data_IF_522268029593
#
_entry.id   IF_522268029593
#
_cell.length_a   1.000
_cell.length_b   1.000
_cell.length_c   1.000
_cell.angle_alpha   90.00
_cell.angle_beta   90.00
_cell.angle_gamma   90.00
#
_symmetry.space_group_name_H-M   'P 1'
#
loop_
_entity.id
_entity.type
_entity.pdbx_description
1 polymer ?
#
# COMPACT_ATOMS: atom_id res chain seq x y z
N UNK A 1 12.55 -10.58 34.11
CA UNK A 1 11.28 -8.81 34.00
C UNK A 1 10.58 -9.51 35.06
N UNK A 2 10.04 -8.45 35.60
CA UNK A 2 9.49 -8.51 37.32
C UNK A 2 7.91 -8.36 36.58
N UNK A 3 6.56 -8.84 36.88
CA UNK A 3 5.56 -8.35 36.99
C UNK A 3 5.47 -6.80 36.64
N UNK A 4 5.96 -6.17 37.43
CA UNK A 4 6.20 -4.57 37.86
C UNK A 4 6.66 -3.65 36.44
N UNK A 5 7.55 -4.34 36.13
CA UNK A 5 8.53 -4.17 35.35
C UNK A 5 7.37 -4.17 33.64
N UNK A 6 6.47 -5.44 33.56
CA UNK A 6 5.47 -5.96 32.76
C UNK A 6 4.27 -4.67 32.98
N UNK A 7 4.13 -4.34 33.77
CA UNK A 7 3.02 -3.05 33.69
C UNK A 7 3.20 -2.03 33.73
N UNK A 8 4.88 -1.78 33.28
CA UNK A 8 5.01 -0.60 32.82
C UNK A 8 5.01 -0.02 31.53
N UNK A 9 5.23 -1.01 31.05
CA UNK A 9 5.76 -1.48 29.14
C UNK A 9 4.28 -0.51 28.32
N UNK A 10 4.59 0.06 27.63
CA UNK A 10 4.07 1.25 26.57
C UNK A 10 3.38 0.18 25.57
N UNK A 11 3.91 -1.05 24.87
CA UNK A 11 3.35 -2.07 24.39
C UNK A 11 2.53 -1.84 24.04
N UNK A 12 1.31 -2.16 25.03
CA UNK A 12 -0.36 -2.24 24.69
C UNK A 12 -0.60 -1.14 24.22
N UNK A 13 -0.74 0.21 24.39
CA UNK A 13 -0.86 1.30 24.11
C UNK A 13 -0.77 1.78 22.84
N UNK A 14 0.56 1.68 22.29
CA UNK A 14 1.58 1.62 20.82
C UNK A 14 0.06 0.90 20.28
N UNK A 15 0.10 -0.70 20.77
CA UNK A 15 -0.89 -1.56 20.02
C UNK A 15 -2.32 -1.00 19.70
N UNK A 16 -3.00 -0.25 20.81
CA UNK A 16 -3.59 0.88 20.99
C UNK A 16 -3.95 1.38 19.22
N UNK A 17 -2.82 1.96 19.54
CA UNK A 17 -2.86 3.78 18.75
C UNK A 17 -2.91 2.96 17.59
N UNK A 18 -2.38 2.28 16.85
CA UNK A 18 -2.20 1.73 15.86
C UNK A 18 -3.29 0.82 15.13
N UNK A 19 -3.72 0.23 16.44
CA UNK A 19 -5.35 -0.01 15.81
C UNK A 19 -6.14 0.66 15.68
N UNK A 20 -6.19 1.88 16.21
CA UNK A 20 -7.16 2.77 16.01
C UNK A 20 -6.90 3.66 14.60
N UNK A 21 -5.62 3.99 14.36
CA UNK A 21 -5.19 4.31 12.95
C UNK A 21 -5.61 3.28 11.95
N UNK A 22 -4.77 2.48 11.69
CA UNK A 22 -5.66 0.89 11.15
C UNK A 22 -7.42 0.72 10.86
N UNK A 23 -8.23 1.37 11.83
CA UNK A 23 -9.61 0.74 12.29
C UNK A 23 -10.29 2.49 10.98
N UNK A 24 -9.58 3.72 11.43
CA UNK A 24 -9.62 4.78 10.29
C UNK A 24 -9.47 4.58 9.59
N UNK A 25 -8.45 4.14 8.79
CA UNK A 25 -7.85 3.69 7.35
C UNK A 25 -9.21 2.68 6.98
N UNK A 26 -9.28 1.71 7.38
CA UNK A 26 -10.34 0.92 6.67
C UNK A 26 -11.40 1.66 6.53
N UNK A 27 -12.13 2.54 7.78
CA UNK A 27 -13.36 3.25 7.31
C UNK A 27 -13.46 4.45 5.87
N UNK A 28 -11.72 5.03 6.04
CA UNK A 28 -11.95 5.87 4.61
C UNK A 28 -11.84 4.77 3.27
N UNK A 29 -11.54 3.21 3.25
CA UNK A 29 -11.19 2.83 1.89
C UNK A 29 -12.59 1.95 2.06
N UNK A 30 -13.34 2.06 3.31
CA UNK A 30 -14.72 1.90 2.81
C UNK A 30 -15.48 2.56 1.96
N UNK A 31 -15.68 3.99 2.85
CA UNK A 31 -16.58 5.01 2.54
C UNK A 31 -16.76 5.14 0.68
N UNK A 32 -17.98 6.29 0.92
CA UNK A 32 -17.76 6.53 -0.78
C UNK A 32 -16.56 7.98 -1.26
N UNK A 33 -16.57 7.78 -2.44
CA UNK A 33 -15.05 8.31 -2.91
C UNK A 33 -15.27 9.83 -2.71
N UNK A 34 -16.15 10.26 -1.99
CA UNK A 34 -16.49 11.61 -1.78
C UNK A 34 -16.90 11.74 -0.53
N UNK A 35 -17.56 10.92 0.63
CA UNK A 35 -17.64 10.75 1.70
C UNK A 35 -16.20 11.03 2.32
N UNK A 36 -16.26 12.23 3.61
CA UNK A 36 -15.27 12.20 4.24
C UNK A 36 -15.45 11.40 5.69
N UNK A 37 -14.48 11.30 5.96
CA UNK A 37 -13.62 10.54 7.77
C UNK A 37 -13.16 11.77 8.37
N UNK A 38 -13.14 12.19 9.41
CA UNK A 38 -12.44 13.11 10.22
C UNK A 38 -11.50 11.91 11.46
N UNK A 39 -10.33 12.47 11.11
CA UNK A 39 -9.53 11.59 11.62
C UNK A 39 -9.27 12.10 13.22
N UNK A 40 -9.37 10.93 14.47
CA UNK A 40 -9.16 11.44 15.69
C UNK A 40 -10.39 12.93 15.47
N UNK A 41 -11.47 12.53 15.47
CA UNK A 41 -12.52 13.83 15.34
C UNK A 41 -13.19 13.61 16.97
N UNK A 42 -14.45 13.67 16.74
CA UNK A 42 -15.20 13.86 18.23
C UNK A 42 -14.89 12.29 19.10
N UNK A 43 -14.75 11.20 18.41
CA UNK A 43 -13.89 10.19 18.32
C UNK A 43 -12.86 9.54 17.60
N UNK A 44 -12.74 8.56 17.62
CA UNK A 44 -11.11 7.59 16.85
C UNK A 44 -11.07 7.93 15.48
N UNK A 45 -12.61 7.98 14.87
CA UNK A 45 -12.85 8.66 13.80
C UNK A 45 -14.48 9.04 13.24
N UNK A 46 -14.71 9.72 12.76
CA UNK A 46 -15.59 10.14 12.53
C UNK A 46 -16.13 10.54 11.13
N UNK A 47 -17.06 9.63 10.34
CA UNK A 47 -17.77 9.57 8.75
C UNK A 47 -18.94 10.20 8.71
N UNK A 48 -18.85 10.98 7.27
CA UNK A 48 -19.73 11.79 7.26
C UNK A 48 -20.40 11.00 5.94
N UNK A 49 -21.34 10.99 5.69
CA UNK A 49 -22.46 10.78 4.33
C UNK A 49 -23.30 11.65 4.41
N UNK A 50 -24.03 11.69 3.24
CA UNK A 50 -25.75 12.24 2.74
C UNK A 50 -26.52 11.89 3.72
N UNK A 51 -26.64 10.57 4.13
CA UNK A 51 -27.91 10.41 5.70
C UNK A 51 -26.84 10.58 7.13
N UNK A 52 -26.27 11.13 7.44
CA UNK A 52 -25.47 11.42 8.61
C UNK A 52 -24.23 11.35 9.35
N UNK A 53 -24.26 10.71 10.24
CA UNK A 53 -22.87 11.24 10.76
C UNK A 53 -22.47 9.70 11.69
N UNK A 54 -21.57 8.77 11.56
CA UNK A 54 -21.43 7.57 12.38
C UNK A 54 -19.62 8.28 13.43
N UNK A 55 -20.13 8.44 14.26
CA UNK A 55 -19.05 8.43 15.47
C UNK A 55 -18.08 7.03 15.70
N UNK A 56 -17.14 6.83 15.50
CA UNK A 56 -16.23 5.38 15.63
C UNK A 56 -15.42 5.53 16.98
N UNK A 57 -15.70 4.62 17.56
CA UNK A 57 -14.55 4.42 19.21
C UNK A 57 -14.28 3.38 18.94
N UNK A 58 -13.11 2.98 19.11
CA UNK A 58 -12.04 2.04 18.77
C UNK A 58 -11.30 1.71 20.14
N UNK A 59 -11.68 0.30 20.15
CA UNK A 59 -11.06 -0.58 21.47
C UNK A 59 -10.41 -1.59 20.89
N UNK A 60 -9.42 -1.90 21.83
CA UNK A 60 -7.88 -2.75 20.97
C UNK A 60 -7.86 -3.29 22.58
N UNK A 61 -8.15 -4.59 22.95
CA UNK A 61 -8.13 -5.08 24.48
C UNK A 61 -7.81 -6.92 24.34
N UNK A 62 -6.48 -7.09 23.52
CA UNK A 62 -6.01 -8.51 23.50
C UNK A 62 -6.37 -8.91 24.94
N UNK A 63 -5.90 -9.18 25.87
CA UNK A 63 -6.27 -10.13 26.97
C UNK A 63 -7.80 -9.55 28.15
N UNK A 64 -8.50 -8.64 27.85
CA UNK A 64 -9.67 -8.52 28.30
C UNK A 64 -10.97 -8.62 27.61
N UNK A 65 -12.01 -9.64 28.24
CA UNK A 65 -13.17 -9.92 27.67
C UNK A 65 -14.22 -8.72 27.50
N UNK A 66 -14.80 -8.77 26.73
CA UNK A 66 -15.89 -7.93 26.55
C UNK A 66 -17.12 -8.21 27.76
N UNK A 67 -16.80 -7.18 28.61
CA UNK A 67 -18.24 -7.17 29.89
C UNK A 67 -18.92 -5.95 30.70
N UNK A 68 -20.21 -5.71 30.69
CA UNK A 68 -21.00 -4.37 31.19
C UNK A 68 -20.22 -3.64 31.38
N UNK A 69 -18.83 -4.15 32.98
CA UNK A 69 -17.85 -3.36 33.37
C UNK A 69 -17.00 -2.56 32.40
N UNK A 70 -16.40 -3.41 31.31
CA UNK A 70 -15.97 -2.79 30.28
C UNK A 70 -16.11 -1.80 28.88
N UNK A 71 -17.65 -2.40 28.84
CA UNK A 71 -18.45 -1.62 28.06
C UNK A 71 -18.50 -0.35 28.84
N UNK A 72 -18.95 -0.05 29.96
CA UNK A 72 -19.37 1.20 30.81
C UNK A 72 -18.77 2.60 30.47
N UNK A 73 -17.73 2.42 30.61
CA UNK A 73 -17.23 3.95 30.00
C UNK A 73 -17.05 4.37 28.57
N UNK A 74 -16.79 3.58 27.67
CA UNK A 74 -17.18 3.33 26.25
C UNK A 74 -18.44 4.01 25.94
N UNK A 75 -19.48 3.49 26.41
CA UNK A 75 -21.34 3.31 26.20
C UNK A 75 -21.34 4.97 26.71
N UNK A 76 -20.96 5.46 27.93
CA UNK A 76 -20.82 6.72 28.71
C UNK A 76 -20.66 7.72 28.01
N UNK A 77 -19.27 7.41 27.54
CA UNK A 77 -18.61 8.81 26.66
C UNK A 77 -19.38 9.01 25.58
N UNK A 78 -19.63 7.89 24.56
CA UNK A 78 -20.58 7.96 23.37
C UNK A 78 -22.44 9.04 24.09
N UNK A 79 -22.62 8.45 24.69
CA UNK A 79 -24.00 8.77 25.44
C UNK A 79 -24.02 10.17 26.37
N UNK A 80 -23.10 10.68 26.73
CA UNK A 80 -22.33 12.43 26.69
C UNK A 80 -22.47 13.05 26.32
N UNK A 81 -21.89 12.63 24.97
CA UNK A 81 -21.84 13.38 23.64
C UNK A 81 -23.35 13.42 23.06
N UNK A 82 -24.39 12.25 22.90
CA UNK A 82 -25.19 12.23 22.21
C UNK A 82 -26.17 13.18 23.27
N UNK A 83 -26.25 13.12 24.20
CA UNK A 83 -26.95 13.79 25.78
C UNK A 83 -26.96 15.40 25.44
N UNK A 84 -25.53 15.90 25.47
CA UNK A 84 -25.57 17.03 24.69
C UNK A 84 -25.65 17.95 23.37
N UNK A 85 -25.85 17.16 22.69
CA UNK A 85 -26.82 17.36 21.16
C UNK A 85 -28.30 17.98 21.82
N UNK A 86 -28.74 18.87 20.85
CA UNK A 86 -29.89 19.34 20.91
C UNK A 86 -30.91 18.59 20.07
N UNK A 87 -32.51 18.16 20.36
CA UNK A 87 -33.08 16.99 19.57
C UNK A 87 -33.04 17.10 18.39
N UNK A 88 -33.14 18.06 17.39
CA UNK A 88 -33.14 18.59 16.23
C UNK A 88 -31.96 17.59 15.36
N UNK A 89 -30.35 17.91 16.40
CA UNK A 89 -29.00 17.57 16.06
C UNK A 89 -29.02 16.04 15.94
N UNK A 90 -29.67 15.14 16.38
CA UNK A 90 -29.65 13.86 17.34
C UNK A 90 -29.79 13.05 15.76
N UNK A 91 -30.90 13.51 15.44
CA UNK A 91 -31.20 12.90 13.84
C UNK A 91 -30.16 12.65 12.78
N UNK A 92 -30.43 11.21 12.31
CA UNK A 92 -28.89 10.82 11.40
C UNK A 92 -27.42 10.91 11.97
N UNK A 93 -27.22 11.15 13.69
CA UNK A 93 -26.05 10.37 14.50
C UNK A 93 -26.50 8.84 14.89
N UNK A 94 -25.36 8.58 14.43
CA UNK A 94 -25.16 6.46 15.22
C UNK A 94 -23.49 6.77 15.49
N UNK A 95 -23.37 6.00 16.76
CA UNK A 95 -22.50 6.07 17.13
C UNK A 95 -22.17 4.52 17.36
N UNK A 96 -20.54 4.12 17.20
CA UNK A 96 -20.47 2.74 16.71
C UNK A 96 -19.00 2.34 18.15
N UNK A 97 -19.40 1.65 18.82
CA UNK A 97 -18.34 1.13 19.54
C UNK A 97 -17.33 -0.32 18.60
N UNK A 98 -16.37 0.14 18.29
CA UNK A 98 -15.30 -1.26 16.69
C UNK A 98 -14.38 -1.61 18.05
N UNK A 99 -14.38 -2.98 17.81
CA UNK A 99 -13.03 -3.22 18.23
C UNK A 99 -12.65 -5.21 18.23
N UNK A 100 -11.48 -5.03 19.17
CA UNK A 100 -10.96 -6.27 19.59
C UNK A 100 -11.16 -6.82 21.22
N UNK A 101 -11.35 -8.07 20.85
CA UNK A 101 -11.49 -8.17 22.81
C UNK A 101 -11.36 -9.71 22.85
N UNK A 102 -10.66 -10.01 24.24
CA UNK A 102 -10.02 -11.37 24.10
C UNK A 102 -11.58 -12.89 24.29
N UNK A 103 -12.42 -12.50 24.88
CA UNK A 103 -13.87 -12.99 24.61
C UNK A 103 -14.80 -12.10 24.73
N UNK A 104 -16.22 -12.08 23.72
CA UNK A 104 -17.37 -11.57 23.92
C UNK A 104 -18.15 -12.07 25.17
N UNK A 105 -18.37 -11.52 26.40
CA UNK A 105 -19.26 -12.18 27.33
C UNK A 105 -20.77 -11.66 27.74
N UNK A 106 -21.40 -10.74 27.27
CA UNK A 106 -22.57 -9.92 26.62
C UNK A 106 -23.38 -9.92 25.70
N UNK A 107 -23.94 -10.04 25.65
CA UNK A 107 -25.28 -9.58 24.44
C UNK A 107 -24.95 -8.21 23.56
N UNK A 108 -24.76 -8.29 22.23
CA UNK A 108 -23.68 -7.12 21.64
C UNK A 108 -25.11 -6.57 20.87
N UNK A 109 -26.55 -7.69 20.55
CA UNK A 109 -27.67 -6.64 20.00
C UNK A 109 -28.06 -5.28 20.63
N UNK A 110 -28.91 -4.97 19.93
CA UNK A 110 -29.89 -3.89 20.71
C UNK A 110 -29.63 -3.38 21.95
N UNK A 111 -28.93 -2.32 22.57
CA UNK A 111 -29.43 -1.95 23.99
C UNK A 111 -31.01 -1.93 24.33
N UNK A 112 -31.59 -2.27 25.64
CA UNK A 112 -32.69 -1.69 25.83
C UNK A 112 -32.41 -0.58 27.33
N UNK A 113 -33.22 0.14 27.36
CA UNK A 113 -33.53 0.84 28.30
C UNK A 113 -32.73 0.79 29.66
N UNK A 114 -33.07 -0.06 30.19
CA UNK A 114 -33.17 -1.31 31.40
C UNK A 114 -31.71 -1.83 30.98
N UNK A 115 -31.30 -2.26 30.49
CA UNK A 115 -30.13 -2.58 30.10
C UNK A 115 -29.10 -1.79 29.96
N UNK A 116 -29.07 -0.86 29.06
CA UNK A 116 -28.22 0.84 29.16
C UNK A 116 -27.86 1.01 30.81
N UNK A 117 -29.15 1.38 31.77
CA UNK A 117 -29.23 1.98 33.40
C UNK A 117 -28.03 1.19 34.08
N UNK A 118 -28.08 -0.27 33.89
CA UNK A 118 -27.58 -1.27 34.33
C UNK A 118 -26.26 -1.28 34.26
N UNK A 119 -25.60 -1.53 32.66
CA UNK A 119 -24.39 -1.31 32.31
C UNK A 119 -23.58 0.19 33.31
N UNK A 120 -24.20 1.29 33.72
CA UNK A 120 -24.17 2.59 34.19
C UNK A 120 -23.78 2.04 35.19
N UNK A 121 -24.35 1.51 36.06
CA UNK A 121 -24.30 1.14 37.70
C UNK A 121 -22.94 0.38 37.64
N UNK A 122 -22.18 0.81 39.10
CA UNK A 122 -20.71 0.45 39.56
C UNK A 122 -20.75 0.32 40.92
N UNK A 123 -19.94 -0.78 41.27
CA UNK A 123 -20.20 -0.47 43.18
C UNK A 123 -18.81 0.29 43.42
N UNK A 124 -18.62 1.07 43.84
CA UNK A 124 -17.55 1.95 45.10
C UNK A 124 -17.33 1.81 46.27
N UNK A 125 -16.06 1.75 46.46
CA UNK A 125 -15.61 1.34 47.74
C UNK A 125 -15.53 2.10 48.30
N UNK A 126 -16.20 2.47 50.00
CA UNK A 126 -16.12 3.22 50.51
C UNK A 126 -15.63 3.44 52.19
N UNK A 127 -14.44 4.19 52.58
CA UNK A 127 -14.21 3.41 53.86
C UNK A 127 -14.50 4.53 54.81
N UNK A 128 -15.32 3.93 55.68
CA UNK A 128 -15.58 4.77 57.17
C UNK A 128 -14.35 4.81 57.69
N UNK A 129 -14.91 5.67 58.33
CA UNK A 129 -13.61 6.47 59.49
C UNK A 129 -12.95 5.63 60.28
N UNK A 130 -13.90 4.47 60.78
CA UNK A 130 -13.28 3.34 61.84
C UNK A 130 -12.16 2.34 61.08
N UNK A 131 -12.49 2.28 59.84
CA UNK A 131 -11.54 1.64 58.65
C UNK A 131 -12.19 0.64 58.26
N UNK A 132 -13.44 0.55 58.45
CA UNK A 132 -14.71 -0.69 57.82
C UNK A 132 -14.69 0.14 56.17
N UNK A 133 -14.96 -1.28 55.18
CA UNK A 133 -15.30 -1.26 54.14
C UNK A 133 -16.52 -1.19 53.60
N UNK A 134 -16.72 -0.22 52.90
CA UNK A 134 -18.73 -0.79 52.47
C UNK A 134 -18.79 -0.53 50.41
N UNK A 135 -19.61 -1.29 50.50
CA UNK A 135 -19.59 -0.41 48.82
C UNK A 135 -20.81 -0.12 48.33
N UNK A 136 -20.89 1.20 48.06
CA UNK A 136 -22.06 1.77 47.68
C UNK A 136 -22.28 1.77 46.39
N UNK A 137 -23.77 1.35 45.70
CA UNK A 137 -23.72 1.11 44.65
C UNK A 137 -24.50 2.46 43.72
N UNK A 138 -23.48 2.77 42.66
CA UNK A 138 -23.48 4.39 41.89
C UNK A 138 -23.59 4.19 40.58
N UNK A 139 -24.27 5.15 39.68
CA UNK A 139 -24.44 4.89 38.08
C UNK A 139 -23.25 6.66 37.83
N UNK A 140 -22.79 5.99 36.56
CA UNK A 140 -22.30 6.99 35.84
C UNK A 140 -23.39 7.84 35.21
N UNK A 141 -24.82 7.96 35.21
CA UNK A 141 -26.22 8.97 35.32
C UNK A 141 -26.14 9.79 36.49
N UNK A 142 -25.78 9.38 37.33
CA UNK A 142 -25.83 10.55 38.58
C UNK A 142 -25.42 11.47 38.66
N UNK A 143 -27.05 12.61 38.25
CA UNK A 143 -26.83 14.07 38.58
C UNK A 143 -26.98 14.56 37.13
N UNK A 144 -27.14 13.74 36.55
CA UNK A 144 -27.61 13.52 34.70
C UNK A 144 -28.76 13.68 34.34
N UNK A 145 -29.92 14.32 33.96
CA UNK A 145 -31.01 14.91 33.39
C UNK A 145 -30.71 13.46 32.04
N UNK A 146 -31.23 12.04 32.51
CA UNK A 146 -31.19 11.22 31.08
C UNK A 146 -32.93 10.66 31.07
N UNK A 147 -33.73 10.81 30.82
CA UNK A 147 -34.93 10.60 30.97
C UNK A 147 -35.15 9.27 29.56
N UNK A 148 -36.00 8.51 29.85
CA UNK A 148 -36.13 6.71 28.93
C UNK A 148 -35.88 6.98 27.58
N UNK A 149 -36.91 7.87 27.26
CA UNK A 149 -37.03 8.54 25.85
C UNK A 149 -35.98 8.89 24.95
N UNK A 150 -35.05 9.77 26.04
CA UNK A 150 -33.68 10.06 25.55
C UNK A 150 -32.46 9.05 25.22
N UNK A 151 -32.41 7.96 26.31
CA UNK A 151 -32.12 6.55 26.45
C UNK A 151 -32.18 6.01 25.19
N UNK A 152 -33.53 5.36 25.08
CA UNK A 152 -34.12 4.56 24.09
C UNK A 152 -33.67 5.30 22.89
N UNK A 153 -33.70 6.30 22.23
CA UNK A 153 -33.12 7.35 21.29
C UNK A 153 -31.45 6.98 20.44
N UNK A 154 -30.83 6.81 22.18
CA UNK A 154 -29.77 6.78 21.55
C UNK A 154 -29.20 5.13 21.34
N UNK A 155 -30.08 4.29 22.18
CA UNK A 155 -29.73 3.09 21.98
C UNK A 155 -29.97 2.22 20.84
N UNK A 156 -31.18 3.26 20.07
CA UNK A 156 -31.28 2.88 18.79
C UNK A 156 -29.72 3.28 17.54
N UNK A 157 -29.26 4.07 18.26
CA UNK A 157 -28.06 4.77 17.27
C UNK A 157 -26.68 4.48 17.35
N UNK A 158 -26.76 3.09 18.89
CA UNK A 158 -25.74 2.81 19.11
C UNK A 158 -25.41 1.06 18.82
N UNK A 159 -24.24 0.70 18.51
CA UNK A 159 -24.00 -0.14 17.84
C UNK A 159 -22.28 -0.88 18.28
N UNK A 160 -22.54 -2.10 18.59
CA UNK A 160 -20.86 -2.93 18.61
C UNK A 160 -20.66 -3.42 17.29
N UNK A 161 -19.53 -3.28 16.69
CA UNK A 161 -18.89 -4.47 15.77
C UNK A 161 -17.44 -4.68 16.65
N UNK A 162 -17.49 -5.93 16.45
CA UNK A 162 -16.44 -6.87 17.44
C UNK A 162 -15.34 -7.11 15.71
N UNK A 163 -13.94 -7.14 16.03
CA UNK A 163 -13.44 -7.47 14.74
C UNK A 163 -12.00 -8.48 15.06
N UNK A 164 -11.41 -8.82 14.18
CA UNK A 164 -10.12 -9.56 14.66
C UNK A 164 -8.72 -8.97 15.11
N UNK A 165 -7.86 -9.59 15.82
CA UNK A 165 -7.04 -9.50 16.56
C UNK A 165 -5.88 -8.50 15.63
N UNK A 166 -4.84 -7.59 16.64
CA UNK A 166 -3.99 -6.92 15.86
C UNK A 166 -3.32 -7.06 14.44
N UNK A 167 -3.20 -8.52 14.44
CA UNK A 167 -2.21 -8.46 13.00
C UNK A 167 -3.15 -8.97 11.88
N UNK A 168 -3.89 -9.62 12.30
CA UNK A 168 -5.70 -10.18 11.00
C UNK A 168 -6.21 -8.63 10.78
N UNK A 169 -6.40 -7.87 11.53
CA UNK A 169 -7.60 -6.64 11.08
C UNK A 169 -6.21 -5.63 10.24
N UNK A 170 -4.90 -5.93 10.48
CA UNK A 170 -4.38 -5.23 9.51
C UNK A 170 -4.25 -5.71 8.15
N UNK A 171 -3.67 -7.45 8.16
CA UNK A 171 -3.87 -7.73 7.29
C UNK A 171 -5.32 -7.52 6.37
N UNK A 172 -6.54 -7.36 6.69
CA UNK A 172 -7.61 -6.76 6.17
C UNK A 172 -7.33 -5.52 5.57
N UNK A 173 -6.60 -4.38 6.10
CA UNK A 173 -6.42 -3.06 5.56
C UNK A 173 -5.69 -2.99 4.74
N UNK A 174 -4.37 -3.94 4.39
CA UNK A 174 -4.03 -4.45 3.56
C UNK A 174 -4.22 -4.87 2.24
N UNK A 175 -5.26 -6.25 2.45
CA UNK A 175 -6.40 -6.53 1.38
C UNK A 175 -7.20 -5.70 0.96
N UNK A 176 -7.82 -4.57 1.82
CA UNK A 176 -8.77 -3.86 1.07
C UNK A 176 -7.95 -2.88 0.28
N UNK A 177 -6.67 -2.37 0.64
CA UNK A 177 -6.35 -1.53 -0.09
C UNK A 177 -5.36 -1.82 -1.19
N UNK A 178 -5.17 -3.21 -1.42
CA UNK A 178 -4.92 -4.10 -2.34
C UNK A 178 -6.13 -4.46 -3.52
N UNK A 179 -7.57 -4.20 -3.26
CA UNK A 179 -9.12 -4.76 -4.17
C UNK A 179 -8.59 -2.79 -4.50
N UNK A 180 -8.46 -1.75 -3.50
CA UNK A 180 -8.87 -0.73 -3.82
C UNK A 180 -8.26 0.16 -5.39
N UNK A 181 -6.61 -0.40 -4.73
CA UNK A 181 -5.38 0.13 -5.82
C UNK A 181 -5.72 -0.66 -7.25
N UNK A 182 -6.26 -2.26 -7.28
CA UNK A 182 -6.01 -3.14 -8.04
C UNK A 182 -4.26 -3.25 -8.53
N UNK A 183 -4.01 -3.45 -7.10
CA UNK A 183 -2.26 -4.31 -7.20
C UNK A 183 -2.27 -5.46 -6.67
N UNK A 184 -0.84 -5.71 -6.64
CA UNK A 184 -0.11 -7.08 -6.01
C UNK A 184 -0.59 -7.32 -4.85
N UNK A 185 -0.95 -8.16 -3.68
CA UNK A 185 -0.61 -8.62 -2.54
C UNK A 185 0.77 -7.66 -2.19
N UNK A 186 1.88 -7.84 -2.62
CA UNK A 186 2.99 -7.57 -2.51
C UNK A 186 3.11 -5.94 -2.16
N UNK A 187 2.55 -5.24 -3.47
CA UNK A 187 2.83 -3.87 -3.25
C UNK A 187 1.50 -3.30 -2.10
N UNK A 188 0.70 -4.15 -1.80
CA UNK A 188 0.02 -3.50 -1.37
C UNK A 188 0.28 -3.47 0.07
N UNK A 189 0.79 -4.62 0.61
CA UNK A 189 1.87 -4.76 2.14
C UNK A 189 2.82 -3.58 1.97
N UNK A 190 3.56 -3.74 0.72
CA UNK A 190 5.08 -3.36 0.79
C UNK A 190 5.09 -1.59 0.62
N UNK A 191 3.94 -1.12 0.04
CA UNK A 191 3.92 0.15 -0.61
C UNK A 191 2.73 1.06 0.19
N UNK A 192 2.11 0.19 -0.33
CA UNK A 192 0.64 1.24 -0.45
C UNK A 192 -0.01 1.38 1.38
N UNK A 193 0.13 0.57 1.92
CA UNK A 193 -0.30 0.20 3.09
C UNK A 193 0.46 1.26 4.48
N UNK A 194 1.82 0.96 4.11
CA UNK A 194 3.11 2.03 4.80
C UNK A 194 3.13 3.99 4.64
N UNK A 195 2.52 3.80 3.38
CA UNK A 195 2.40 5.25 3.13
C UNK A 195 1.08 5.87 3.15
N UNK A 196 0.15 4.83 3.10
CA UNK A 196 -1.61 5.18 3.65
C UNK A 196 -1.61 5.48 5.03
N UNK A 197 -0.66 4.50 6.02
CA UNK A 197 -0.78 4.18 7.12
C UNK A 197 0.24 5.70 8.07
N UNK A 198 1.09 5.93 7.25
CA UNK A 198 2.19 7.22 7.44
C UNK A 198 1.35 8.61 7.21
N UNK A 199 0.41 8.71 5.94
CA UNK A 199 -0.26 9.87 6.08
C UNK A 199 -1.88 9.77 6.72
N UNK A 200 -2.35 8.74 7.31
CA UNK A 200 -3.39 8.94 8.47
C UNK A 200 -2.82 9.36 9.86
N UNK A 201 -1.24 8.87 10.10
CA UNK A 201 -1.00 9.20 11.43
C UNK A 201 -0.39 10.74 11.43
N UNK A 202 0.02 11.59 10.73
CA UNK A 202 0.37 12.65 9.76
C UNK A 202 -1.12 13.36 9.97
N UNK A 203 -1.90 13.02 9.46
CA UNK A 203 -3.14 13.54 9.54
C UNK A 203 -3.98 13.68 11.38
N UNK A 204 -3.88 12.49 11.83
CA UNK A 204 -3.90 12.98 13.24
C UNK A 204 -3.41 13.48 14.43
N UNK A 205 -2.10 13.76 14.15
CA UNK A 205 -1.39 14.70 14.41
C UNK A 205 -1.58 16.03 14.29
N UNK A 206 -2.11 16.78 13.28
CA UNK A 206 -2.73 17.84 13.32
C UNK A 206 -3.33 18.66 14.28
N UNK A 207 -3.07 19.88 14.78
CA UNK A 207 -3.79 20.77 15.90
C UNK A 207 -5.08 21.08 15.67
N UNK A 208 -5.77 21.42 14.00
CA UNK A 208 -6.75 21.91 13.65
C UNK A 208 -7.63 20.45 13.58
N UNK A 209 -8.50 20.33 14.14
CA UNK A 209 -9.72 19.23 13.48
C UNK A 209 -9.89 19.03 12.04
N UNK A 210 -9.61 20.24 11.59
CA UNK A 210 -10.78 20.11 9.82
C UNK A 210 -9.86 20.18 9.10
N UNK A 211 -8.24 20.25 9.47
CA UNK A 211 -7.58 19.25 9.02
C UNK A 211 -6.95 17.94 9.20
N UNK A 212 -7.59 17.19 10.15
CA UNK A 212 -7.49 15.59 9.87
C UNK A 212 -8.65 15.06 8.99
N UNK A 213 -9.19 15.93 8.03
CA UNK A 213 -10.62 15.26 7.00
C UNK A 213 -9.78 14.49 6.06
N UNK A 214 -10.59 13.34 5.73
CA UNK A 214 -9.94 13.07 4.42
C UNK A 214 -10.84 12.33 3.45
N UNK A 215 -10.73 12.05 2.29
CA UNK A 215 -11.90 11.30 1.64
C UNK A 215 -11.16 10.15 1.16
N UNK A 216 -11.82 8.97 0.64
CA UNK A 216 -11.73 7.94 -0.35
C UNK A 216 -10.91 8.53 -1.58
N UNK A 217 -11.17 9.43 -2.33
CA UNK A 217 -10.30 10.10 -2.85
C UNK A 217 -8.73 10.65 -2.91
N UNK A 218 -8.76 11.34 -2.19
CA UNK A 218 -7.44 12.19 -1.53
C UNK A 218 -6.19 10.57 -1.22
N UNK A 219 -7.07 9.54 -0.74
CA UNK A 219 -6.24 8.28 -0.06
C UNK A 219 -5.61 8.05 -1.68
N UNK A 220 -6.81 7.56 -2.73
CA UNK A 220 -6.34 7.12 -3.98
C UNK A 220 -5.35 7.99 -4.67
N UNK A 221 -5.43 9.10 -4.90
CA UNK A 221 -4.47 10.13 -5.65
C UNK A 221 -3.30 10.11 -4.46
N UNK A 222 -3.30 10.28 -3.39
CA UNK A 222 -1.84 9.77 -2.76
C UNK A 222 -1.14 8.52 -3.31
N UNK A 223 -1.76 7.79 -3.32
CA UNK A 223 -1.30 6.31 -4.15
C UNK A 223 -0.84 6.15 -5.51
N UNK A 224 -1.27 7.26 -6.09
CA UNK A 224 -0.80 7.29 -7.51
C UNK A 224 0.47 7.71 -8.11
N UNK A 225 1.27 7.17 -8.19
CA UNK A 225 2.46 7.70 -8.52
C UNK A 225 3.78 7.16 -7.95
N UNK A 226 3.47 6.57 -6.93
CA UNK A 226 4.44 6.37 -5.96
C UNK A 226 5.54 5.06 -5.81
N UNK A 227 5.38 4.59 -6.67
CA UNK A 227 6.62 3.13 -7.36
C UNK A 227 7.94 3.85 -7.40
N UNK A 228 8.34 4.81 -7.78
CA UNK A 228 9.49 5.27 -7.75
C UNK A 228 10.16 5.98 -6.73
N UNK A 229 9.35 6.45 -6.04
CA UNK A 229 9.67 7.67 -4.83
C UNK A 229 9.88 6.03 -4.06
N UNK A 230 9.35 5.31 -3.47
CA UNK A 230 9.35 4.44 -2.78
C UNK A 230 10.21 3.46 -2.62
N UNK A 231 10.62 2.51 -4.05
CA UNK A 231 11.67 1.86 -4.56
C UNK A 231 13.07 2.64 -3.75
N UNK A 232 13.05 3.89 -4.16
CA UNK A 232 14.84 4.77 -4.00
C UNK A 232 14.77 5.04 -2.51
N UNK A 233 13.32 5.15 -1.66
CA UNK A 233 13.63 4.97 -0.13
C UNK A 233 14.25 3.44 0.49
N UNK A 234 13.80 2.43 -0.35
CA UNK A 234 13.86 1.03 -0.10
C UNK A 234 15.16 0.56 -0.16
N UNK A 235 15.92 2.02 -1.74
CA UNK A 235 17.25 1.34 -1.57
C UNK A 235 18.91 2.20 -1.16
N UNK A 236 18.14 3.25 -0.11
CA UNK A 236 18.33 3.67 1.01
C UNK A 236 18.74 3.27 2.28
N UNK A 237 17.54 2.52 2.55
CA UNK A 237 16.82 2.03 3.82
C UNK A 237 17.57 0.33 3.75
N UNK A 238 17.79 -0.47 2.71
CA UNK A 238 18.24 -1.74 2.47
C UNK A 238 19.41 -2.05 2.14
N UNK A 239 20.15 -3.11 3.10
CA UNK A 239 21.57 -3.05 1.92
C UNK A 239 21.04 -3.69 0.58
N UNK A 240 22.41 -3.75 -0.27
CA UNK A 240 22.06 -3.49 -1.74
C UNK A 240 21.66 -5.11 -1.97
N UNK A 241 22.01 -6.36 -1.74
CA UNK A 241 21.70 -7.78 -1.61
C UNK A 241 20.26 -7.88 -1.29
N UNK A 242 19.73 -7.65 -0.13
CA UNK A 242 18.54 -7.48 0.40
C UNK A 242 17.55 -6.18 -0.44
N UNK A 243 17.91 -5.48 -0.95
CA UNK A 243 17.38 -4.54 -2.11
C UNK A 243 16.96 -5.17 -3.26
N UNK A 244 18.24 -5.58 -3.80
CA UNK A 244 17.56 -6.40 -5.24
C UNK A 244 17.38 -7.60 -5.07
N UNK A 245 17.42 -8.80 -4.29
CA UNK A 245 16.43 -10.00 -3.86
C UNK A 245 14.88 -9.44 -3.73
N UNK A 246 14.60 -8.49 -2.92
CA UNK A 246 13.30 -7.61 -3.31
C UNK A 246 12.58 -7.61 -4.26
N UNK A 247 13.63 -6.13 -5.35
CA UNK A 247 13.20 -6.28 -6.47
C UNK A 247 12.91 -7.49 -7.37
N UNK A 248 13.81 -8.37 -7.24
CA UNK A 248 13.74 -9.45 -8.09
C UNK A 248 12.72 -10.62 -7.41
N UNK A 249 12.19 -10.41 -6.36
CA UNK A 249 10.90 -10.80 -5.83
C UNK A 249 9.68 -10.24 -6.89
N UNK A 250 9.73 -8.65 -6.31
CA UNK A 250 8.74 -7.92 -7.10
C UNK A 250 8.21 -7.95 -8.60
N UNK A 251 9.60 -8.04 -9.25
CA UNK A 251 9.30 -7.65 -10.55
C UNK A 251 9.65 -8.84 -11.78
N UNK A 252 10.45 -9.82 -11.44
CA UNK A 252 11.28 -10.35 -12.19
C UNK A 252 10.65 -11.84 -11.56
N UNK A 253 10.19 -12.16 -10.67
CA UNK A 253 9.74 -13.91 -10.30
C UNK A 253 8.56 -14.44 -10.76
N UNK A 254 7.79 -13.77 -11.75
CA UNK A 254 7.06 -14.51 -12.74
C UNK A 254 7.75 -15.22 -13.62
N UNK A 255 7.48 -16.19 -13.96
CA UNK A 255 8.11 -17.31 -14.80
C UNK A 255 8.06 -16.84 -16.20
N UNK A 256 9.51 -16.51 -16.85
CA UNK A 256 9.83 -16.26 -18.69
C UNK A 256 8.98 -17.14 -19.52
N UNK A 257 7.59 -16.34 -19.41
CA UNK A 257 6.76 -17.13 -20.59
C UNK A 257 7.06 -16.47 -21.65
N UNK A 258 7.03 -17.11 -22.85
CA UNK A 258 6.39 -16.86 -24.20
C UNK A 258 5.20 -16.21 -24.33
N UNK A 259 5.20 -15.02 -25.64
CA UNK A 259 3.93 -13.58 -25.59
C UNK A 259 4.35 -12.91 -25.07
N UNK A 260 5.30 -12.68 -24.38
CA UNK A 260 5.47 -11.34 -23.27
C UNK A 260 6.66 -10.77 -24.03
N UNK A 261 6.15 -9.44 -24.22
CA UNK A 261 6.95 -8.22 -25.09
C UNK A 261 8.13 -7.52 -23.66
N UNK A 262 9.63 -7.29 -23.55
CA UNK A 262 10.33 -6.92 -22.82
C UNK A 262 11.06 -5.75 -23.23
N UNK A 263 11.05 -4.74 -22.45
CA UNK A 263 11.74 -3.61 -22.88
C UNK A 263 12.97 -3.40 -21.43
N UNK A 264 14.10 -3.35 -21.25
CA UNK A 264 14.27 -2.66 -20.29
C UNK A 264 15.36 -0.99 -20.88
N UNK A 265 15.49 0.01 -20.08
CA UNK A 265 15.65 1.40 -20.07
C UNK A 265 16.67 1.50 -18.78
N UNK A 266 18.17 1.98 -19.63
CA UNK A 266 19.03 1.50 -18.61
C UNK A 266 19.24 3.22 -18.57
N UNK A 267 19.34 3.88 -17.93
CA UNK A 267 20.43 5.30 -17.62
C UNK A 267 21.59 4.96 -17.24
N UNK A 268 22.20 5.28 -18.45
CA UNK A 268 23.33 6.03 -18.08
C UNK A 268 23.86 7.52 -18.01
N UNK A 269 24.81 7.74 -17.53
CA UNK A 269 25.39 9.79 -17.39
C UNK A 269 26.64 9.31 -17.84
N UNK A 270 27.82 10.48 -17.65
CA UNK A 270 28.47 11.09 -18.28
C UNK A 270 29.60 9.70 -17.71
N UNK A 271 29.75 9.22 -16.33
CA UNK A 271 30.72 8.38 -15.83
C UNK A 271 30.30 6.79 -15.74
N UNK A 272 29.24 6.58 -16.72
CA UNK A 272 29.08 5.35 -17.28
C UNK A 272 29.83 4.84 -17.64
N UNK A 273 30.98 3.11 -17.50
CA UNK A 273 31.72 2.48 -17.70
C UNK A 273 30.67 1.70 -18.85
N UNK A 274 31.23 1.33 -20.32
CA UNK A 274 30.93 1.01 -21.10
C UNK A 274 30.76 -0.91 -20.80
N UNK A 275 31.64 -1.16 -20.60
CA UNK A 275 32.14 -2.48 -19.90
C UNK A 275 30.92 -2.96 -18.76
N UNK A 276 31.03 -2.48 -18.20
CA UNK A 276 29.41 -2.86 -17.34
C UNK A 276 28.35 -2.75 -17.61
N UNK A 277 28.00 -1.59 -18.52
CA UNK A 277 26.85 -1.64 -19.73
C UNK A 277 26.74 -2.87 -20.28
N UNK A 278 27.35 -3.52 -20.96
CA UNK A 278 27.80 -4.73 -21.44
C UNK A 278 27.29 -6.15 -20.76
N UNK A 279 27.97 -5.89 -19.80
CA UNK A 279 27.79 -6.85 -18.66
C UNK A 279 26.15 -7.11 -18.13
N UNK A 280 25.41 -6.01 -17.60
CA UNK A 280 24.35 -5.91 -17.75
C UNK A 280 23.22 -6.54 -18.62
N UNK A 281 23.79 -5.79 -20.21
CA UNK A 281 23.31 -6.23 -21.51
C UNK A 281 23.31 -8.09 -21.63
N UNK A 282 24.31 -8.75 -21.23
CA UNK A 282 24.74 -9.86 -21.43
C UNK A 282 23.90 -10.84 -20.50
N UNK A 283 23.31 -10.65 -19.52
CA UNK A 283 22.96 -10.70 -18.06
C UNK A 283 21.60 -10.69 -18.73
N UNK A 284 20.77 -9.70 -19.15
CA UNK A 284 19.31 -9.47 -19.91
C UNK A 284 19.10 -10.42 -20.79
N UNK A 285 19.84 -10.04 -21.74
CA UNK A 285 19.96 -11.94 -22.96
C UNK A 285 19.92 -12.86 -22.39
N UNK A 286 20.76 -13.26 -21.40
CA UNK A 286 20.92 -14.92 -21.37
C UNK A 286 19.57 -14.94 -20.33
N UNK A 287 19.14 -14.12 -19.38
CA UNK A 287 17.80 -14.42 -18.69
C UNK A 287 16.36 -13.93 -19.31
N UNK A 288 16.44 -13.08 -20.42
CA UNK A 288 15.35 -13.29 -20.66
C UNK A 288 15.02 -13.06 -22.39
N UNK A 289 16.59 -13.50 -23.26
CA UNK A 289 16.39 -13.71 -24.29
C UNK A 289 15.83 -15.77 -24.67
N UNK A 290 15.42 -15.84 -25.64
CA UNK A 290 15.01 -17.18 -25.77
C UNK A 290 15.82 -17.70 -27.31
N UNK A 291 17.24 -16.81 -27.57
CA UNK A 291 18.40 -17.34 -28.85
C UNK A 291 18.75 -18.73 -28.21
N UNK A 292 19.24 -19.06 -26.52
CA UNK A 292 20.03 -20.35 -26.38
C UNK A 292 18.81 -21.15 -26.18
N UNK A 293 17.72 -21.16 -26.13
CA UNK A 293 16.41 -21.90 -26.04
C UNK A 293 16.30 -22.87 -27.34
N UNK A 294 16.55 -24.10 -27.31
CA UNK A 294 16.52 -24.91 -28.52
C UNK A 294 14.97 -26.06 -28.07
N UNK A 295 14.21 -24.98 -27.93
CA UNK A 295 13.00 -25.89 -27.36
C UNK A 295 12.19 -25.02 -27.91
N UNK A 296 11.93 -23.64 -27.70
CA UNK A 296 11.16 -22.79 -28.55
C UNK A 296 11.31 -22.97 -30.30
N UNK A 297 9.77 -23.11 -30.18
CA UNK A 297 9.64 -22.48 -31.94
C UNK A 297 9.93 -21.30 -32.38
N UNK A 298 10.53 -21.18 -33.35
CA UNK A 298 10.79 -19.86 -34.16
C UNK A 298 9.79 -18.67 -34.59
N UNK A 299 8.72 -19.30 -34.44
CA UNK A 299 7.31 -18.05 -33.87
C UNK A 299 7.50 -17.54 -32.72
N UNK A 300 7.87 -18.56 -31.27
CA UNK A 300 7.48 -17.84 -30.39
C UNK A 300 9.07 -17.46 -29.71
N UNK A 301 9.63 -17.07 -30.37
CA UNK A 301 10.88 -17.12 -30.18
C UNK A 301 10.78 -15.36 -29.42
N UNK A 302 11.62 -15.06 -28.54
CA UNK A 302 11.69 -13.69 -28.13
C UNK A 302 12.62 -13.01 -27.97
N UNK A 303 13.01 -12.13 -27.83
CA UNK A 303 14.79 -10.92 -27.75
C UNK A 303 13.93 -9.48 -26.91
N UNK A 304 14.66 -9.18 -25.74
CA UNK A 304 14.38 -8.01 -24.90
C UNK A 304 14.83 -6.60 -25.94
N UNK A 305 13.92 -5.95 -26.01
CA UNK A 305 14.49 -4.24 -26.16
C UNK A 305 15.00 -3.53 -24.89
N UNK A 306 16.40 -2.78 -25.68
CA UNK A 306 16.80 -2.45 -24.93
C UNK A 306 16.98 -0.85 -25.41
N UNK A 307 16.83 0.27 -24.25
CA UNK A 307 17.23 1.59 -24.41
C UNK A 307 18.74 1.88 -23.62
N UNK A 308 19.71 2.56 -23.58
CA UNK A 308 20.57 3.49 -23.36
C UNK A 308 20.45 4.50 -23.00
N UNK A 309 19.29 4.95 -21.61
CA UNK A 309 18.85 6.23 -21.76
C UNK A 309 19.98 7.55 -21.35
N UNK A 310 19.91 8.35 -21.86
CA UNK A 310 20.92 9.65 -21.46
C UNK A 310 22.52 8.95 -22.23
N UNK A 311 22.34 8.17 -22.72
CA UNK A 311 24.08 7.73 -23.17
C UNK A 311 24.63 8.62 -24.68
N UNK A 312 25.56 8.91 -24.73
CA UNK A 312 26.18 9.45 -25.78
C UNK A 312 26.50 8.59 -27.04
N UNK A 313 27.01 8.96 -28.12
CA UNK A 313 26.76 8.50 -29.47
C UNK A 313 28.36 7.54 -29.19
N UNK A 314 29.41 8.10 -28.41
CA UNK A 314 30.15 7.55 -28.28
C UNK A 314 30.38 6.21 -27.01
N UNK A 315 29.33 6.24 -25.98
CA UNK A 315 29.43 5.21 -25.32
C UNK A 315 28.58 3.97 -26.00
N UNK A 316 27.76 4.37 -26.51
CA UNK A 316 26.36 3.41 -27.59
C UNK A 316 27.31 2.66 -28.39
N UNK A 317 28.31 3.71 -29.14
CA UNK A 317 29.29 3.17 -29.91
C UNK A 317 30.20 2.14 -29.12
N UNK A 318 30.71 2.16 -28.24
CA UNK A 318 31.69 1.35 -27.61
C UNK A 318 30.87 0.06 -26.75
N UNK A 319 30.11 0.42 -26.72
CA UNK A 319 29.16 -0.58 -26.44
C UNK A 319 28.64 -1.60 -27.20
N UNK A 320 28.46 -1.41 -28.42
CA UNK A 320 28.03 -2.29 -29.64
C UNK A 320 28.96 -2.59 -30.14
N UNK A 321 30.38 -1.76 -30.09
CA UNK A 321 31.44 -2.66 -30.70
C UNK A 321 32.01 -3.71 -29.51
N UNK A 322 31.85 -3.37 -28.26
CA UNK A 322 32.29 -4.48 -27.70
C UNK A 322 31.50 -5.74 -27.37
N UNK A 323 30.20 -5.82 -27.33
CA UNK A 323 29.42 -6.92 -27.45
C UNK A 323 29.13 -7.72 -28.93
N UNK A 324 29.75 -6.91 -29.97
CA UNK A 324 30.02 -7.75 -31.28
C UNK A 324 31.12 -8.43 -31.45
N UNK A 325 32.36 -7.89 -30.29
CA UNK A 325 33.93 -8.51 -30.42
C UNK A 325 33.72 -9.43 -29.67
N UNK A 326 32.77 -9.59 -28.57
CA UNK A 326 32.74 -10.46 -27.75
C UNK A 326 31.39 -11.65 -28.25
N UNK A 327 31.01 -11.54 -29.32
CA UNK A 327 29.90 -12.36 -30.04
C UNK A 327 28.53 -12.28 -29.48
N UNK A 328 28.15 -11.26 -28.89
CA UNK A 328 26.79 -11.61 -28.52
C UNK A 328 26.04 -10.96 -29.57
N UNK A 329 25.04 -11.20 -30.12
CA UNK A 329 24.32 -11.32 -31.62
C UNK A 329 23.31 -10.33 -31.00
N UNK A 330 23.17 -9.18 -31.67
CA UNK A 330 22.13 -8.00 -31.58
C UNK A 330 21.72 -7.66 -33.00
N UNK A 331 20.45 -6.65 -32.59
CA UNK A 331 20.19 -6.11 -33.93
C UNK A 331 19.62 -4.61 -33.49
N UNK A 332 19.66 -3.65 -34.39
CA UNK A 332 19.91 -2.11 -34.05
C UNK A 332 19.19 -1.20 -34.63
N UNK A 333 18.23 -1.74 -35.67
CA UNK A 333 17.54 -0.87 -36.79
C UNK A 333 18.20 -0.81 -37.75
N UNK A 334 19.59 -0.32 -38.06
CA UNK A 334 20.34 0.51 -39.09
C UNK A 334 21.02 -1.44 -39.86
N UNK A 335 20.30 -1.16 -40.81
CA UNK A 335 20.83 -3.00 -41.99
C UNK A 335 22.47 -2.33 -42.53
N UNK A 336 22.78 -1.30 -42.45
CA UNK A 336 23.82 -0.59 -43.14
C UNK A 336 24.67 0.47 -42.87
N UNK A 337 25.84 0.73 -43.19
CA UNK A 337 25.84 2.56 -42.57
C UNK A 337 25.65 3.61 -43.24
N UNK A 338 24.66 4.85 -42.49
CA UNK A 338 24.00 5.60 -42.46
C UNK A 338 22.77 5.58 -43.14
N UNK A 339 21.86 4.16 -43.23
CA UNK A 339 20.40 3.81 -43.04
C UNK A 339 19.84 4.78 -42.32
N UNK A 340 18.47 4.91 -42.84
CA UNK A 340 17.32 5.70 -41.54
C UNK A 340 17.37 4.32 -40.73
N UNK A 341 16.59 4.65 -39.63
CA UNK A 341 16.11 2.89 -38.58
C UNK A 341 14.89 2.52 -39.41
N UNK A 342 14.74 1.44 -39.32
CA UNK A 342 13.83 0.45 -39.75
C UNK A 342 13.70 -0.68 -38.97
N UNK A 343 12.01 -0.08 -39.09
CA UNK A 343 11.37 -1.26 -37.99
C UNK A 343 11.40 -2.17 -38.51
N UNK A 344 11.69 -3.08 -39.38
CA UNK A 344 11.41 -4.31 -39.55
C UNK A 344 12.77 -4.61 -39.14
N UNK A 345 13.84 -4.21 -39.41
CA UNK A 345 15.62 -4.46 -39.24
C UNK A 345 15.29 -4.77 -37.36
N UNK A 346 14.95 -4.13 -36.24
CA UNK A 346 15.08 -4.12 -35.23
C UNK A 346 13.95 -5.60 -35.03
N UNK A 347 13.03 -5.79 -35.60
CA UNK A 347 12.33 -6.96 -35.39
C UNK A 347 12.27 -7.77 -36.30
N UNK A 348 13.15 -8.22 -36.61
CA UNK A 348 14.53 -9.31 -37.64
C UNK A 348 13.80 -10.44 -37.08
N UNK A 349 13.28 -11.45 -37.21
CA UNK A 349 12.55 -12.69 -36.80
C UNK A 349 14.08 -13.44 -36.31
N UNK A 350 13.94 -14.16 -34.72
CA UNK A 350 15.00 -15.32 -33.79
C UNK A 350 14.51 -16.43 -34.75
N UNK A 351 15.84 -16.88 -35.23
CA UNK A 351 15.43 -18.29 -35.45
C UNK A 351 16.87 -19.04 -34.63
N UNK A 352 16.92 -20.07 -35.03
CA UNK A 352 18.17 -20.99 -34.56
C UNK A 352 19.40 -20.85 -35.18
N UNK A 353 19.54 -20.57 -36.03
CA UNK A 353 20.76 -20.05 -37.09
C UNK A 353 21.01 -18.32 -36.38
N UNK A 354 19.43 -17.62 -36.77
CA UNK A 354 19.65 -15.87 -36.10
C UNK A 354 19.04 -16.01 -35.25
N UNK A 355 20.15 -16.07 -33.86
CA UNK A 355 20.07 -15.84 -32.10
C UNK A 355 20.14 -15.00 -31.22
N UNK A 356 19.43 -14.18 -31.79
CA UNK A 356 19.20 -12.24 -31.59
C UNK A 356 19.24 -12.47 -30.03
N UNK A 357 20.40 -11.95 -29.18
CA UNK A 357 19.87 -12.50 -28.25
C UNK A 357 19.03 -11.32 -27.48
N UNK A 358 19.58 -9.76 -27.30
CA UNK A 358 19.10 -8.38 -27.30
C UNK A 358 18.82 -7.43 -28.69
N UNK A 359 17.76 -6.49 -28.73
CA UNK A 359 17.85 -5.64 -29.72
C UNK A 359 17.79 -3.87 -29.31
N UNK A 360 18.38 -3.63 -29.91
CA UNK A 360 18.99 -2.10 -29.12
C UNK A 360 18.11 -1.52 -30.09
N UNK A 361 17.75 0.15 -29.65
CA UNK A 361 17.27 1.20 -30.47
C UNK A 361 17.82 2.44 -29.82
N UNK A 362 17.93 3.40 -29.86
CA UNK A 362 18.79 4.90 -29.69
C UNK A 362 18.45 5.42 -29.21
N UNK A 363 16.89 5.88 -29.24
CA UNK A 363 16.19 6.75 -28.50
C UNK A 363 14.80 6.24 -28.03
N UNK A 364 13.86 6.97 -27.28
CA UNK A 364 12.47 7.23 -26.51
C UNK A 364 11.34 6.95 -27.76
N UNK A 365 11.61 7.77 -28.91
CA UNK A 365 11.05 7.72 -29.81
C UNK A 365 10.67 6.06 -30.78
N UNK A 366 12.14 5.56 -31.19
CA UNK A 366 12.36 4.58 -31.51
C UNK A 366 11.87 3.02 -30.80
N UNK A 367 11.97 3.56 -29.16
CA UNK A 367 11.65 2.14 -28.57
C UNK A 367 10.34 2.63 -28.31
N UNK A 368 9.37 3.40 -29.10
CA UNK A 368 7.92 3.67 -28.33
C UNK A 368 7.34 3.09 -29.96
N UNK A 369 8.05 3.42 -31.11
CA UNK A 369 7.92 2.60 -32.26
C UNK A 369 7.81 1.26 -32.40
N UNK A 370 9.32 0.85 -31.72
CA UNK A 370 9.09 -0.90 -31.78
C UNK A 370 8.14 -1.01 -31.18
N UNK A 371 7.32 -0.33 -29.88
CA UNK A 371 6.84 -1.24 -29.21
C UNK A 371 5.23 -1.11 -29.34
N UNK A 372 5.03 -0.45 -30.16
CA UNK A 372 3.60 -0.10 -30.78
C UNK A 372 3.48 -1.78 -32.30
N UNK A 373 4.59 -1.50 -32.64
CA UNK A 373 5.13 -2.83 -33.72
C UNK A 373 4.69 -3.85 -33.58
N UNK A 374 4.58 -4.17 -31.88
CA UNK A 374 4.43 -5.65 -31.63
C UNK A 374 2.90 -6.20 -31.19
N UNK A 375 2.19 -5.22 -31.50
CA UNK A 375 0.60 -5.37 -31.57
C UNK A 375 0.58 -5.88 -30.09
N UNK A 376 -1.03 -7.10 -30.18
CA UNK A 376 -1.67 -7.06 -29.02
C UNK A 376 -1.19 -7.98 -27.87
N UNK A 377 0.05 -8.02 -27.83
CA UNK A 377 0.76 -8.86 -26.76
C UNK A 377 1.27 -7.89 -25.26
N UNK A 378 1.32 -8.50 -24.35
CA UNK A 378 1.72 -7.97 -22.93
C UNK A 378 3.23 -7.47 -23.12
N UNK A 379 3.04 -6.25 -22.63
CA UNK A 379 4.54 -5.60 -22.59
C UNK A 379 4.68 -5.14 -21.47
N UNK A 380 6.05 -6.12 -20.46
CA UNK A 380 6.72 -4.63 -19.77
C UNK A 380 7.68 -4.40 -20.19
N UNK A 381 7.64 -2.78 -19.45
CA UNK A 381 8.95 -1.79 -19.26
C UNK A 381 9.75 -1.98 -17.90
N UNK A 382 10.52 -2.09 -18.20
CA UNK A 382 11.52 -1.83 -16.46
C UNK A 382 12.63 -0.97 -16.79
N UNK A 383 12.21 0.33 -15.78
CA UNK A 383 13.02 1.75 -16.70
C UNK A 383 13.86 1.39 -15.29
N UNK A 384 15.05 1.37 -15.22
CA UNK A 384 16.40 1.27 -14.18
C UNK A 384 16.68 2.62 -14.47
N UNK A 385 16.99 3.35 -13.17
CA UNK A 385 17.32 4.91 -13.11
C UNK A 385 18.37 4.85 -12.45
N UNK A 386 19.12 5.87 -12.52
CA UNK A 386 19.81 6.71 -11.69
C UNK A 386 19.36 7.75 -11.13
N UNK A 387 18.20 8.80 -11.91
CA UNK A 387 18.10 10.21 -11.14
C UNK A 387 16.80 9.98 -11.33
N UNK A 388 16.11 9.63 -11.78
CA UNK A 388 14.51 10.36 -12.57
C UNK A 388 14.21 9.25 -13.56
N UNK A 389 13.08 8.80 -12.81
CA UNK A 389 12.45 8.22 -13.93
C UNK A 389 12.48 7.93 -15.71
N UNK A 390 12.53 7.46 -16.43
CA UNK A 390 11.74 7.75 -17.83
C UNK A 390 10.42 8.01 -18.13
N UNK A 391 10.19 9.11 -18.53
CA UNK A 391 8.81 9.41 -18.99
C UNK A 391 8.34 9.35 -20.33
N UNK A 392 7.32 8.60 -20.54
CA UNK A 392 7.00 8.26 -21.94
C UNK A 392 5.83 7.99 -21.40
N UNK A 393 4.68 8.09 -22.62
CA UNK A 393 3.67 7.63 -23.09
C UNK A 393 3.39 5.88 -23.06
N UNK A 394 2.50 5.25 -22.11
CA UNK A 394 2.48 3.62 -22.31
C UNK A 394 1.97 3.05 -23.91
N UNK A 395 2.59 2.50 -24.59
CA UNK A 395 2.11 2.39 -26.14
C UNK A 395 0.76 1.60 -26.37
N UNK A 396 0.29 0.66 -25.04
CA UNK A 396 -1.25 0.50 -25.13
C UNK A 396 -1.60 0.26 -23.80
N UNK A 397 -2.47 -0.21 -23.67
CA UNK A 397 -3.77 -0.62 -22.32
C UNK A 397 -3.16 -1.66 -21.33
N UNK A 398 -2.07 -2.77 -22.21
CA UNK A 398 -1.71 -4.22 -21.80
C UNK A 398 -0.19 -3.69 -21.31
N UNK A 399 0.44 -2.31 -21.15
CA UNK A 399 1.40 -2.23 -21.27
C UNK A 399 1.79 -1.84 -19.69
N UNK A 400 2.52 -2.15 -18.99
CA UNK A 400 3.24 -2.31 -17.47
C UNK A 400 4.57 -1.64 -17.61
N UNK A 401 4.58 -0.38 -17.04
CA UNK A 401 6.37 -0.01 -16.65
C UNK A 401 6.70 -0.01 -15.18
N UNK A 402 7.74 -0.37 -14.73
CA UNK A 402 7.98 -0.97 -13.44
C UNK A 402 9.51 0.03 -13.43
N UNK A 403 9.33 1.73 -12.77
CA UNK A 403 10.37 2.01 -12.38
C UNK A 403 11.22 1.55 -11.37
N UNK A 404 12.62 1.40 -11.65
CA UNK A 404 13.35 0.47 -10.25
C UNK A 404 14.40 1.73 -10.37
N UNK A 405 14.58 2.21 -9.45
CA UNK A 405 16.24 2.96 -8.72
C UNK A 405 17.30 2.72 -8.75
N UNK A 406 18.36 2.41 -9.02
CA UNK A 406 19.87 1.81 -8.97
C UNK A 406 20.67 2.81 -8.13
N UNK A 407 21.36 2.58 -7.07
CA UNK A 407 22.58 3.09 -7.07
C UNK A 407 23.95 3.44 -8.23
N UNK A 408 23.85 2.03 -8.59
CA UNK A 408 24.67 2.08 -10.03
C UNK A 408 24.35 0.78 -10.91
N UNK A 409 24.60 0.86 -12.10
CA UNK A 409 24.24 -0.15 -13.26
C UNK A 409 24.31 -1.56 -12.87
N UNK A 410 25.78 -1.91 -12.17
CA UNK A 410 26.01 -2.94 -11.86
C UNK A 410 25.59 -3.36 -10.71
N UNK A 411 23.92 -2.83 -10.46
CA UNK A 411 23.31 -3.63 -9.45
C UNK A 411 21.87 -4.53 -10.68
N UNK A 412 22.08 -4.00 -11.25
CA UNK A 412 21.04 -4.56 -12.47
C UNK A 412 20.68 -6.12 -12.54
N UNK A 413 22.14 -6.89 -12.76
CA UNK A 413 22.32 -8.14 -12.56
C UNK A 413 22.03 -8.75 -11.54
N UNK A 414 22.08 -8.14 -10.16
CA UNK A 414 21.41 -8.82 -9.31
C UNK A 414 19.96 -8.82 -8.76
N UNK A 415 19.64 -7.37 -9.75
CA UNK A 415 17.74 -7.43 -9.49
C UNK A 415 17.32 -9.02 -10.41
N UNK A 416 17.65 -8.59 -11.64
CA UNK A 416 17.14 -9.64 -12.65
C UNK A 416 17.06 -10.99 -12.49
#
# INVERSE_FOLDING_TARGET
MLEVDKKREATASIRGYFYQLDAALLEILNAGLDESVVIEGIEDFDRYTDEGVIYGQVKYYAEQNLTDSVLRDPLHKLFVHFHGLEEARREGRKYLLYGHFSEVKIDIGELSVERFKSVMEYRKEVKAADGTKSYEKKSLLDGMAAPDELIEAFCKSFSIQISTEFSEHRNIVIETIRKNQNVSAFEAEGFHYPMAFDYIATLATKKDHNDRKVTRRDLQELLKGTQAIHNRWLLREKDASEYAKHMKRLYFSPTNGAGIVRAFIIECDAATDASVVCDQLRAIGNNWSSAKKRRIQSSERYAPFILLRGADEQLIMQVKNELFDTGTVFVDGFPYRGSLFRIDHVHSQQTHEHQIEIRLVDDVDQLLEVLDGVGRKLCHIYDFFLKRPATMALPGPKSRMYSIPVSSISTITKII
#
